data_IF_718542772405
#
_entry.id   IF_718542772405
#
_cell.length_a   1.000
_cell.length_b   1.000
_cell.length_c   1.000
_cell.angle_alpha   90.00
_cell.angle_beta   90.00
_cell.angle_gamma   90.00
#
_symmetry.space_group_name_H-M   'P 1'
#
loop_
_entity.id
_entity.type
_entity.pdbx_description
1 polymer ?
#
# COMPACT_ATOMS: atom_id res chain seq x y z
N UNK A 1 11.59 -51.19 1.73
CA UNK A 1 10.35 -49.87 2.66
C UNK A 1 10.55 -48.53 1.60
N UNK A 2 9.30 -48.74 1.05
CA UNK A 2 9.71 -47.68 0.15
C UNK A 2 8.68 -45.95 0.80
N UNK A 3 9.21 -45.03 0.95
CA UNK A 3 9.13 -43.71 1.41
C UNK A 3 7.48 -43.34 1.41
N UNK A 4 6.84 -42.97 2.37
CA UNK A 4 5.20 -42.54 2.54
C UNK A 4 5.71 -41.26 1.50
N UNK A 5 4.59 -40.84 0.07
CA UNK A 5 4.10 -40.36 -0.78
C UNK A 5 3.48 -39.10 -0.36
N UNK A 6 4.08 -38.00 -0.05
CA UNK A 6 2.72 -36.49 0.82
C UNK A 6 1.48 -36.32 -0.18
N UNK A 7 0.23 -36.70 -0.19
CA UNK A 7 -0.73 -36.50 -0.81
C UNK A 7 -1.07 -35.33 -1.55
N UNK A 8 -0.21 -34.62 -2.50
CA UNK A 8 -0.51 -33.56 -3.33
C UNK A 8 -1.88 -33.17 -3.22
N UNK A 9 -2.74 -32.80 -2.98
CA UNK A 9 -4.40 -32.56 -2.60
C UNK A 9 -4.01 -31.74 -4.08
N UNK A 10 -4.85 -32.40 -5.33
CA UNK A 10 -4.65 -31.57 -6.37
C UNK A 10 -6.35 -30.64 -6.63
N UNK A 11 -6.00 -29.56 -6.27
CA UNK A 11 -6.64 -28.39 -6.44
C UNK A 11 -7.48 -28.93 -7.89
N UNK A 12 -8.80 -28.92 -8.05
CA UNK A 12 -9.79 -29.46 -9.25
C UNK A 12 -9.93 -28.13 -9.90
N UNK A 13 -9.70 -26.82 -9.47
CA UNK A 13 -9.85 -25.31 -10.08
C UNK A 13 -8.50 -24.97 -9.76
N UNK A 14 -8.42 -24.46 -10.75
CA UNK A 14 -6.60 -23.47 -10.86
C UNK A 14 -7.66 -22.37 -10.03
N UNK A 15 -6.45 -21.43 -9.63
CA UNK A 15 -6.55 -20.48 -8.98
C UNK A 15 -6.98 -19.16 -9.99
N UNK A 16 -8.46 -18.73 -9.79
CA UNK A 16 -8.63 -17.76 -11.12
C UNK A 16 -7.74 -16.22 -10.51
N UNK A 17 -6.86 -16.18 -9.47
CA UNK A 17 -6.18 -15.21 -9.84
C UNK A 17 -5.02 -15.85 -9.88
N UNK A 18 -4.03 -15.13 -11.03
CA UNK A 18 -2.27 -15.35 -11.16
C UNK A 18 -1.69 -15.10 -9.50
N UNK A 19 -1.00 -15.99 -9.32
CA UNK A 19 0.04 -15.89 -8.17
C UNK A 19 0.88 -13.89 -8.69
N UNK A 20 -0.10 -13.05 -8.37
CA UNK A 20 0.65 -11.56 -7.98
C UNK A 20 2.42 -11.74 -7.35
N UNK A 21 2.89 -12.20 -7.68
CA UNK A 21 3.88 -12.80 -7.36
C UNK A 21 5.37 -11.69 -6.73
N UNK A 22 4.68 -10.53 -6.50
CA UNK A 22 5.25 -9.55 -5.87
C UNK A 22 4.20 -8.68 -5.17
N UNK A 23 4.04 -8.87 -3.69
CA UNK A 23 3.46 -7.51 -2.78
C UNK A 23 3.90 -6.32 -3.48
N UNK A 24 3.39 -5.36 -4.04
CA UNK A 24 3.53 -3.96 -4.08
C UNK A 24 4.19 -3.58 -2.74
N UNK A 25 5.14 -3.05 -3.14
CA UNK A 25 5.97 -2.24 -2.43
C UNK A 25 5.18 -0.84 -1.54
N UNK A 26 5.10 -0.71 -0.11
CA UNK A 26 3.99 0.44 0.37
C UNK A 26 5.09 1.52 0.68
N UNK A 27 4.85 2.53 -0.50
CA UNK A 27 5.54 3.69 -0.49
C UNK A 27 4.33 5.12 -0.94
N UNK A 28 4.41 6.21 -0.50
CA UNK A 28 4.31 7.62 -0.64
C UNK A 28 4.74 8.14 -1.16
N UNK A 29 5.37 9.27 -1.84
CA UNK A 29 6.18 10.61 -1.69
C UNK A 29 5.19 11.61 -2.71
N UNK A 30 4.87 13.14 -1.85
CA UNK A 30 3.41 13.84 -2.33
C UNK A 30 3.90 15.13 -1.94
N UNK A 31 3.56 16.36 -2.35
CA UNK A 31 3.79 17.56 -2.20
C UNK A 31 2.45 18.88 -2.06
N UNK A 32 2.91 19.82 -1.73
CA UNK A 32 1.81 20.60 -2.28
C UNK A 32 2.12 21.43 -3.35
N UNK A 33 1.40 21.75 -4.66
CA UNK A 33 1.64 22.25 -5.79
C UNK A 33 2.42 24.19 -5.41
N UNK A 34 1.27 24.26 -4.56
CA UNK A 34 1.54 25.64 -3.93
C UNK A 34 1.26 25.66 -2.28
N UNK A 35 2.48 27.18 -1.81
CA UNK A 35 2.15 27.30 -0.26
C UNK A 35 0.89 27.70 0.26
N UNK A 36 0.63 27.35 1.31
CA UNK A 36 -0.65 27.40 2.11
C UNK A 36 -0.91 28.42 2.66
N UNK A 37 -1.14 30.11 2.76
CA UNK A 37 -1.17 30.79 3.50
C UNK A 37 -2.30 30.72 5.12
N UNK A 38 -2.18 30.94 6.40
CA UNK A 38 -2.65 31.11 7.51
C UNK A 38 -3.22 29.68 8.12
N UNK A 39 -2.35 28.85 8.15
CA UNK A 39 -2.24 27.22 8.33
C UNK A 39 -2.51 27.03 10.14
N UNK A 40 -4.01 27.52 10.20
CA UNK A 40 -4.16 27.17 11.84
C UNK A 40 -3.70 26.01 12.60
N UNK A 41 -4.01 25.87 13.87
CA UNK A 41 -3.51 24.99 14.60
C UNK A 41 -4.88 23.33 14.05
N UNK A 42 -4.66 22.57 14.17
CA UNK A 42 -5.14 21.41 13.69
C UNK A 42 -5.80 21.44 12.15
N UNK A 43 -4.91 21.83 11.31
CA UNK A 43 -5.33 21.84 10.11
C UNK A 43 -4.37 20.51 9.13
N UNK A 44 -5.24 19.37 8.55
CA UNK A 44 -4.67 18.95 7.78
C UNK A 44 -4.03 19.29 6.39
N UNK A 45 -2.72 19.22 6.64
CA UNK A 45 -2.07 19.22 5.00
C UNK A 45 -3.17 18.53 3.79
N UNK A 46 -2.69 18.97 3.04
CA UNK A 46 -3.65 17.96 1.38
C UNK A 46 -2.57 18.02 0.46
N UNK A 47 -1.61 17.32 0.31
CA UNK A 47 -0.95 16.88 -0.93
C UNK A 47 -1.63 16.96 -2.36
N UNK A 48 -1.62 17.61 -3.01
CA UNK A 48 -1.84 18.22 -4.37
C UNK A 48 -1.14 16.99 -5.44
N UNK A 49 -0.06 17.00 -5.33
CA UNK A 49 1.37 16.74 -6.28
C UNK A 49 1.20 15.13 -5.50
N UNK A 50 0.81 13.90 -6.24
CA UNK A 50 1.50 12.74 -5.83
C UNK A 50 2.39 12.12 -6.99
N UNK A 51 3.78 11.73 -6.08
CA UNK A 51 4.83 11.00 -7.81
C UNK A 51 4.75 9.40 -7.31
N UNK A 52 4.25 9.10 -6.22
CA UNK A 52 4.29 7.64 -5.99
C UNK A 52 2.99 7.51 -4.91
N UNK A 53 1.98 6.90 -4.79
CA UNK A 53 1.38 6.34 -3.49
C UNK A 53 0.92 4.60 -4.40
N UNK A 54 2.24 3.78 -4.25
CA UNK A 54 2.42 2.18 -4.11
C UNK A 54 1.63 1.95 -3.20
N UNK A 55 0.87 0.78 -3.42
CA UNK A 55 -0.36 0.00 -2.02
C UNK A 55 -1.58 0.80 -1.88
N UNK A 56 -1.51 2.05 -2.65
CA UNK A 56 -2.51 2.80 -2.32
C UNK A 56 -2.75 3.62 -0.67
N UNK A 57 -1.91 3.56 0.12
CA UNK A 57 -2.37 4.17 1.69
C UNK A 57 -2.59 5.59 1.81
N UNK A 58 -1.76 6.62 0.34
CA UNK A 58 -2.27 8.00 0.53
C UNK A 58 -3.67 8.10 0.17
N UNK A 59 -4.47 8.88 1.11
CA UNK A 59 -5.97 9.34 0.44
C UNK A 59 -5.73 10.58 0.00
N UNK A 60 -5.78 10.95 -1.47
CA UNK A 60 -5.49 11.89 -2.36
C UNK A 60 -5.95 13.80 -1.89
N UNK A 61 -7.44 13.73 -0.91
CA UNK A 61 -8.00 14.67 -0.90
C UNK A 61 -8.23 15.15 0.47
N UNK A 62 -7.32 13.97 1.28
CA UNK A 62 -7.58 14.16 2.56
C UNK A 62 -6.18 14.39 3.58
N UNK A 63 -4.71 14.04 2.27
CA UNK A 63 -3.54 14.37 3.17
C UNK A 63 -3.76 13.28 4.17
N UNK A 64 -4.02 11.78 4.60
CA UNK A 64 -3.77 11.04 5.48
C UNK A 64 -3.45 9.94 4.85
N UNK A 65 -2.43 9.20 5.50
CA UNK A 65 -1.87 8.24 4.83
C UNK A 65 -2.60 7.25 5.70
N UNK A 66 -3.39 5.73 5.65
CA UNK A 66 -3.54 4.85 6.52
C UNK A 66 -2.94 3.43 5.75
N UNK A 67 -2.14 2.90 6.95
CA UNK A 67 -1.92 1.60 6.91
C UNK A 67 -2.32 0.33 6.31
N UNK A 68 -1.78 -0.13 4.69
CA UNK A 68 -2.69 -0.54 4.62
C UNK A 68 -2.40 -2.22 5.14
N UNK A 69 -1.21 -2.65 5.23
CA UNK A 69 -0.67 -3.37 6.11
C UNK A 69 -0.28 -3.37 7.45
N UNK A 70 -0.04 -3.90 8.15
CA UNK A 70 0.47 -3.79 9.94
C UNK A 70 2.45 -4.11 9.74
N UNK A 71 2.80 -3.32 10.16
CA UNK A 71 3.96 -3.11 9.75
C UNK A 71 4.97 -1.49 10.46
N UNK A 72 6.56 -1.25 10.01
CA UNK A 72 7.06 -0.26 10.50
C UNK A 72 6.83 0.71 9.11
N UNK A 73 6.78 1.94 9.19
CA UNK A 73 6.71 2.93 8.63
C UNK A 73 7.70 4.13 8.42
N UNK A 74 8.05 4.76 7.72
CA UNK A 74 8.87 5.73 7.77
C UNK A 74 7.85 7.26 7.37
N UNK A 75 7.86 8.41 7.89
CA UNK A 75 7.59 9.51 7.69
C UNK A 75 8.91 10.48 7.85
N UNK A 76 8.97 11.73 6.57
CA UNK A 76 10.11 12.71 6.81
C UNK A 76 9.51 13.79 5.73
#
# INVERSE_FOLDING_TARGET
MRIGEQSKIRRIVPPTYPPTNQEEPIAFYAYMSAPMSNIGGHHTLIFDVIKTNSGHGLHPNAGVFTAPKSGIYVFT
#
